data_IF_699095540633
#
_entry.id   IF_699095540633
#
_cell.length_a   1.000
_cell.length_b   1.000
_cell.length_c   1.000
_cell.angle_alpha   90.00
_cell.angle_beta   90.00
_cell.angle_gamma   90.00
#
_symmetry.space_group_name_H-M   'P 1'
#
loop_
_entity.id
_entity.type
_entity.pdbx_description
1 polymer ?
#
# COMPACT_ATOMS: atom_id res chain seq x y z
N UNK A 1 -11.55 25.06 -24.99
CA UNK A 1 -10.52 25.22 -23.78
C UNK A 1 -11.21 24.00 -22.71
N UNK A 2 -10.73 22.57 -23.24
CA UNK A 2 -11.13 21.71 -21.80
C UNK A 2 -10.17 20.56 -22.25
N UNK A 3 -8.83 20.48 -21.52
CA UNK A 3 -8.02 19.84 -21.82
C UNK A 3 -8.49 18.16 -21.69
N UNK A 4 -8.75 17.77 -22.32
CA UNK A 4 -8.71 16.03 -23.12
C UNK A 4 -7.89 15.22 -21.86
N UNK A 5 -8.25 14.83 -21.82
CA UNK A 5 -8.00 13.15 -20.69
C UNK A 5 -8.22 12.13 -22.27
N UNK A 6 -7.39 11.88 -22.99
CA UNK A 6 -7.35 11.35 -23.90
C UNK A 6 -6.11 10.07 -23.62
N UNK A 7 -6.55 8.93 -22.87
CA UNK A 7 -5.56 7.79 -22.36
C UNK A 7 -4.62 7.88 -23.84
N UNK A 8 -3.28 7.36 -23.75
CA UNK A 8 -2.67 6.42 -24.32
C UNK A 8 -1.93 5.94 -23.73
N UNK A 9 -2.21 4.93 -22.81
CA UNK A 9 -1.23 3.77 -22.71
C UNK A 9 -1.94 2.34 -21.42
N UNK A 10 -1.92 1.70 -22.72
CA UNK A 10 -2.52 0.17 -22.42
C UNK A 10 -0.99 -0.81 -21.78
N UNK A 11 -0.84 -0.65 -20.12
CA UNK A 11 -0.02 -1.95 -19.46
C UNK A 11 -0.40 -1.37 -17.90
N UNK A 12 -0.28 -2.39 -17.40
CA UNK A 12 -1.60 -3.53 -17.14
C UNK A 12 -1.87 -3.90 -15.85
N UNK A 13 -3.55 -4.73 -16.58
CA UNK A 13 -4.81 -4.98 -16.03
C UNK A 13 -4.38 -5.93 -14.32
N UNK A 14 -2.96 -5.66 -13.57
CA UNK A 14 -3.31 -7.02 -12.54
C UNK A 14 -2.21 -6.08 -11.41
N UNK A 15 -2.36 -5.01 -11.10
CA UNK A 15 -1.80 -3.93 -9.81
C UNK A 15 -2.31 -2.91 -9.65
N UNK A 16 -2.80 -2.74 -8.07
CA UNK A 16 -3.58 -1.57 -7.90
C UNK A 16 -2.68 -0.40 -8.07
N UNK A 17 -2.54 0.61 -8.76
CA UNK A 17 -1.97 1.93 -9.28
C UNK A 17 -1.26 3.00 -8.05
N UNK A 18 0.03 2.96 -7.93
CA UNK A 18 0.31 3.58 -6.64
C UNK A 18 -0.49 4.71 -6.23
N UNK A 19 -1.05 5.36 -7.04
CA UNK A 19 -2.20 6.43 -6.70
C UNK A 19 -3.60 6.10 -6.23
N UNK A 20 -4.03 4.79 -6.10
CA UNK A 20 -5.42 4.25 -5.72
C UNK A 20 -5.37 3.95 -4.01
N UNK A 21 -3.63 3.01 -4.27
CA UNK A 21 -3.48 3.15 -2.86
C UNK A 21 -3.04 3.94 -2.16
N UNK A 22 -2.22 5.49 -2.45
CA UNK A 22 -1.99 6.39 -1.68
C UNK A 22 -3.71 7.32 -2.20
N UNK A 23 -4.42 7.29 -2.34
CA UNK A 23 -5.93 7.95 -1.91
C UNK A 23 -6.63 7.34 -1.30
N UNK A 24 -6.85 5.82 -1.10
CA UNK A 24 -7.34 5.32 -0.34
C UNK A 24 -7.04 5.66 1.05
N UNK A 25 -5.07 5.30 1.18
CA UNK A 25 -4.92 5.85 2.26
C UNK A 25 -4.61 7.27 2.96
N UNK A 26 -5.05 8.08 2.24
CA UNK A 26 -5.22 9.81 2.37
C UNK A 26 -6.35 9.94 3.66
N UNK A 27 -7.34 9.34 2.79
CA UNK A 27 -8.31 9.76 3.88
C UNK A 27 -8.54 8.51 4.99
N UNK A 28 -7.75 7.62 5.39
CA UNK A 28 -7.81 6.82 6.44
C UNK A 28 -6.57 6.84 7.44
N UNK A 29 -5.21 6.87 6.94
CA UNK A 29 -4.31 7.37 8.16
C UNK A 29 -4.32 8.05 9.16
N UNK A 30 -5.12 9.56 9.07
CA UNK A 30 -5.66 10.03 9.66
C UNK A 30 -6.05 9.61 10.90
N UNK A 31 -7.15 8.39 10.87
CA UNK A 31 -7.42 7.71 12.00
C UNK A 31 -6.61 6.66 12.89
N UNK A 32 -5.55 6.60 12.24
CA UNK A 32 -4.39 5.42 12.60
C UNK A 32 -3.85 5.87 13.96
N UNK A 33 -3.41 4.62 15.05
CA UNK A 33 -3.53 5.37 16.42
C UNK A 33 -1.96 5.76 16.33
N UNK A 34 -1.35 5.28 15.96
CA UNK A 34 0.53 5.91 15.21
C UNK A 34 0.58 7.50 14.67
N UNK A 35 -0.65 7.48 13.71
CA UNK A 35 -0.50 8.84 13.46
C UNK A 35 -0.46 9.79 14.00
N UNK A 36 0.77 10.98 13.57
CA UNK A 36 1.37 11.98 14.58
C UNK A 36 0.63 13.41 13.63
N UNK A 37 0.81 14.24 14.05
CA UNK A 37 0.23 15.37 13.18
C UNK A 37 1.03 16.13 12.78
N UNK A 38 2.28 16.13 13.28
CA UNK A 38 3.82 16.74 12.66
C UNK A 38 4.02 16.36 11.71
N UNK A 39 3.91 15.11 11.19
CA UNK A 39 3.79 14.01 9.94
C UNK A 39 2.82 14.60 8.77
N UNK A 40 3.05 14.45 7.53
CA UNK A 40 2.17 14.82 6.24
C UNK A 40 1.97 13.19 6.09
N UNK A 41 0.59 13.12 5.02
CA UNK A 41 0.80 12.24 4.10
C UNK A 41 2.07 11.59 3.32
N UNK A 42 2.27 12.70 2.85
CA UNK A 42 3.73 12.61 1.56
C UNK A 42 4.62 11.80 2.32
N UNK A 43 5.04 12.00 3.82
CA UNK A 43 6.14 10.88 4.31
C UNK A 43 5.75 9.56 4.58
N UNK A 44 4.37 9.43 4.80
CA UNK A 44 3.65 7.99 4.88
C UNK A 44 3.27 7.38 3.48
N UNK A 45 2.91 8.02 2.35
CA UNK A 45 2.25 7.38 1.24
C UNK A 45 3.78 6.48 0.62
N UNK A 46 4.75 6.86 0.76
CA UNK A 46 5.79 5.21 0.29
C UNK A 46 5.74 4.12 0.83
N UNK A 47 5.21 4.48 2.36
CA UNK A 47 5.68 3.18 3.37
C UNK A 47 4.19 2.35 3.12
N UNK A 48 2.94 2.43 2.97
CA UNK A 48 1.75 2.33 2.82
C UNK A 48 2.07 1.45 0.89
N UNK A 49 2.55 2.57 -0.07
CA UNK A 49 2.71 1.84 -0.88
C UNK A 49 3.74 0.49 -1.25
N UNK A 50 4.90 0.77 -0.15
CA UNK A 50 5.44 -0.70 0.18
C UNK A 50 4.85 -1.81 0.48
N UNK A 51 4.28 -1.54 1.47
CA UNK A 51 3.76 -3.13 2.13
C UNK A 51 2.65 -3.14 1.22
N UNK A 52 1.93 -2.63 0.34
CA UNK A 52 1.07 -3.17 -0.43
C UNK A 52 1.55 -3.70 -1.53
N UNK A 53 2.58 -3.46 -1.66
CA UNK A 53 3.53 -3.48 -3.32
C UNK A 53 3.99 -4.96 -2.90
N UNK A 54 4.94 -4.84 -2.02
CA UNK A 54 5.63 -6.29 -1.02
C UNK A 54 4.85 -7.35 -0.85
N UNK A 55 3.56 -6.99 -0.69
CA UNK A 55 2.14 -8.18 -0.78
C UNK A 55 1.74 -8.71 -1.65
N UNK A 56 1.61 -7.87 -2.80
CA UNK A 56 1.09 -8.47 -4.40
C UNK A 56 2.33 -9.65 -4.85
N UNK A 57 3.54 -9.11 -4.55
CA UNK A 57 5.18 -9.87 -5.25
C UNK A 57 4.61 -11.02 -3.99
N UNK A 58 4.46 -11.00 -2.92
CA UNK A 58 4.73 -11.97 -1.65
C UNK A 58 3.70 -12.45 -0.71
N UNK A 59 2.95 -13.69 -1.74
CA UNK A 59 1.41 -13.78 -1.39
C UNK A 59 1.88 -14.79 -0.12
N UNK A 60 2.81 -15.65 0.19
CA UNK A 60 2.81 -16.84 0.93
C UNK A 60 3.66 -16.81 1.96
N UNK A 61 4.95 -15.42 2.16
CA UNK A 61 5.16 -15.00 3.50
C UNK A 61 4.45 -14.42 4.71
N UNK A 62 5.02 -14.99 5.96
CA UNK A 62 4.30 -13.77 6.81
C UNK A 62 4.97 -12.48 6.80
N UNK A 63 4.20 -11.77 7.06
CA UNK A 63 5.10 -9.98 7.53
C UNK A 63 6.46 -10.03 8.50
N UNK A 64 6.54 -10.89 9.45
CA UNK A 64 7.75 -10.66 9.88
C UNK A 64 8.88 -11.80 9.27
N UNK A 65 8.61 -12.32 8.46
CA UNK A 65 9.82 -13.35 7.24
C UNK A 65 10.33 -11.86 6.38
N UNK A 66 9.48 -11.09 6.14
CA UNK A 66 9.52 -9.97 4.90
C UNK A 66 10.63 -8.72 5.60
N UNK A 67 9.99 -8.69 7.17
CA UNK A 67 9.93 -7.53 7.70
C UNK A 67 11.08 -6.69 7.43
N UNK A 68 12.35 -8.01 7.51
CA UNK A 68 13.89 -7.04 7.30
C UNK A 68 14.26 -6.83 6.02
N UNK A 69 13.56 -7.47 5.12
CA UNK A 69 14.08 -7.22 3.69
C UNK A 69 13.25 -5.72 3.28
N UNK A 70 11.61 -5.49 3.87
CA UNK A 70 11.18 -4.41 3.87
C UNK A 70 11.93 -3.40 4.32
N UNK A 71 12.35 -3.34 5.72
CA UNK A 71 13.54 -2.38 6.15
C UNK A 71 14.60 -1.64 5.26
N UNK A 72 14.97 -2.83 4.54
CA UNK A 72 16.12 -3.01 3.53
C UNK A 72 15.46 -1.58 2.20
N UNK A 73 14.72 -2.56 1.89
CA UNK A 73 13.62 -1.85 0.76
C UNK A 73 13.74 -0.25 1.21
N UNK A 74 12.55 -0.17 2.19
CA UNK A 74 12.53 1.13 3.09
C UNK A 74 13.81 2.04 2.81
N UNK A 75 14.51 1.98 3.07
CA UNK A 75 15.98 2.64 3.40
C UNK A 75 15.90 3.04 2.03
N UNK A 76 15.67 2.18 0.86
CA UNK A 76 16.06 2.40 -1.06
C UNK A 76 15.15 3.17 -1.17
N UNK A 77 13.87 2.93 -0.40
CA UNK A 77 12.70 3.65 -1.67
C UNK A 77 12.12 4.86 -1.13
N UNK A 78 12.12 5.12 0.64
CA UNK A 78 11.84 6.15 1.54
C UNK A 78 11.98 7.45 0.68
N UNK A 79 13.57 7.49 0.16
CA UNK A 79 13.43 8.74 -0.81
C UNK A 79 12.90 9.89 0.02
N UNK A 80 12.29 11.16 -0.70
CA UNK A 80 12.07 12.36 0.35
C UNK A 80 11.67 12.10 1.67
N UNK A 81 11.23 10.91 2.23
CA UNK A 81 10.54 10.64 3.35
C UNK A 81 10.79 10.98 4.59
N UNK A 82 10.15 11.64 5.56
CA UNK A 82 11.31 12.03 7.10
C UNK A 82 11.17 10.97 7.81
N UNK A 83 10.31 9.95 7.84
CA UNK A 83 10.05 8.58 8.64
C UNK A 83 10.94 7.99 8.99
N UNK A 84 11.00 7.29 10.51
CA UNK A 84 12.22 6.55 10.11
C UNK A 84 11.48 5.26 10.22
N UNK A 85 12.45 3.97 10.11
CA UNK A 85 11.87 3.02 10.04
C UNK A 85 10.83 2.67 10.91
N UNK A 86 11.11 2.37 12.49
CA UNK A 86 9.84 2.41 13.01
C UNK A 86 8.51 2.96 12.79
N UNK A 87 8.43 4.19 12.51
CA UNK A 87 7.41 5.01 11.71
C UNK A 87 6.81 4.14 10.91
N UNK A 88 7.53 4.38 9.98
CA UNK A 88 7.12 3.55 8.36
C UNK A 88 6.96 1.72 8.52
N UNK A 89 7.44 1.37 9.73
CA UNK A 89 7.13 -0.25 9.35
C UNK A 89 5.61 -0.63 10.08
N UNK A 90 5.10 0.77 10.75
CA UNK A 90 3.59 0.50 11.26
C UNK A 90 2.96 0.88 9.96
N UNK A 91 3.08 2.09 9.32
CA UNK A 91 2.47 1.91 7.91
C UNK A 91 2.57 1.33 7.04
N UNK A 92 3.75 0.36 6.63
CA UNK A 92 3.93 -0.85 5.51
C UNK A 92 2.94 -1.68 6.39
N UNK A 93 3.10 -2.12 7.42
CA UNK A 93 2.26 -3.38 8.30
C UNK A 93 0.86 -3.34 7.97
N UNK A 94 0.44 -1.91 7.89
CA UNK A 94 -1.03 -1.47 7.44
C UNK A 94 -1.22 -1.65 6.07
N UNK A 95 -0.34 -1.69 5.21
CA UNK A 95 -0.29 -1.92 3.95
C UNK A 95 -0.39 -2.69 3.48
N UNK A 96 0.13 -3.76 3.92
CA UNK A 96 0.27 -5.19 3.93
C UNK A 96 -1.08 -5.91 3.97
N UNK A 97 -1.16 -5.51 5.18
CA UNK A 97 -2.48 -6.28 6.02
C UNK A 97 -3.87 -5.87 5.24
N UNK A 98 -3.63 -4.77 4.98
CA UNK A 98 -5.00 -3.98 3.98
C UNK A 98 -4.84 -4.81 2.23
N UNK A 99 -4.17 -5.04 1.70
CA UNK A 99 -3.78 -5.77 0.56
C UNK A 99 -3.85 -7.18 0.91
N UNK A 100 -3.58 -7.52 2.16
CA UNK A 100 -4.34 -9.00 2.16
C UNK A 100 -5.85 -8.54 2.64
N UNK A 101 -6.37 -8.67 3.29
CA UNK A 101 -7.65 -8.26 3.55
C UNK A 101 -8.41 -8.13 1.67
N UNK A 102 -8.11 -7.22 1.42
CA UNK A 102 -9.08 -6.90 -0.03
C UNK A 102 -8.56 -7.92 -1.12
N UNK A 103 -7.36 -8.81 -0.69
CA UNK A 103 -7.19 -10.49 -1.94
C UNK A 103 -8.28 -11.19 -0.62
N UNK A 104 -8.38 -11.35 0.41
CA UNK A 104 -9.32 -12.52 1.04
C UNK A 104 -10.79 -11.93 0.64
N UNK A 105 -10.84 -10.61 0.70
CA UNK A 105 -12.53 -10.28 0.23
C UNK A 105 -12.85 -10.68 -1.16
N UNK A 106 -11.50 -10.71 -2.09
CA UNK A 106 -11.67 -10.73 -3.33
C UNK A 106 -11.72 -12.64 -3.56
N UNK A 107 -11.70 -13.37 -2.58
CA UNK A 107 -11.53 -14.61 -3.05
C UNK A 107 -12.67 -15.61 -2.62
N UNK A 108 -13.08 -14.35 -1.08
CA UNK A 108 -14.25 -14.50 -0.82
C UNK A 108 -15.71 -14.52 -1.65
N UNK A 109 -15.80 -13.34 -2.01
CA UNK A 109 -16.84 -13.09 -3.00
C UNK A 109 -17.05 -13.83 -4.35
N UNK A 110 -16.19 -14.62 -4.39
CA UNK A 110 -16.02 -15.53 -5.96
C UNK A 110 -16.83 -16.83 -5.97
N UNK A 111 -17.39 -17.30 -5.36
CA UNK A 111 -18.29 -18.56 -5.14
C UNK A 111 -19.69 -18.42 -4.93
N UNK A 112 -20.34 -18.37 -6.42
CA UNK A 112 -21.77 -18.45 -6.21
C UNK A 112 -22.31 -20.04 -5.90
N UNK A 113 -22.09 -20.42 -4.59
CA UNK A 113 -23.18 -21.41 -4.62
C UNK A 113 -23.60 -21.66 -5.19
N UNK A 114 -24.01 -21.95 -6.40
CA UNK A 114 -25.18 -22.85 -7.51
C UNK A 114 -25.41 -24.12 -7.32
N UNK A 115 -26.43 -24.79 -6.96
CA UNK A 115 -26.92 -25.89 -6.70
C UNK A 115 -26.98 -26.72 -5.47
#
# INVERSE_FOLDING_TARGET
>A
MSPDYQIPGRVPEDGVPRQAVSDYWRERFSSEPYYDQSQFFDDYEPAYQLGHYSRADDIIRAYEEVEAELETRWAQERGKSRLNWAQARNAVRRGWDESTALRQAHLDKGVPRGT
#
